data_IF_495240512027
#
_entry.id   IF_495240512027
#
_cell.length_a   1.000
_cell.length_b   1.000
_cell.length_c   1.000
_cell.angle_alpha   90.00
_cell.angle_beta   90.00
_cell.angle_gamma   90.00
#
_symmetry.space_group_name_H-M   'P 1'
#
loop_
_entity.id
_entity.type
_entity.pdbx_description
1 polymer ?
#
# COMPACT_ATOMS: atom_id res chain seq x y z
N UNK A 1 19.57 -17.78 -19.03
CA UNK A 1 19.57 -16.53 -18.72
C UNK A 1 19.21 -16.37 -17.10
N UNK A 2 19.83 -16.36 -15.92
CA UNK A 2 19.12 -16.39 -14.52
C UNK A 2 17.83 -14.91 -14.78
N UNK A 3 17.09 -15.82 -14.50
CA UNK A 3 15.51 -14.28 -14.32
C UNK A 3 16.11 -13.28 -13.13
N UNK A 4 16.58 -12.29 -13.58
CA UNK A 4 16.78 -10.71 -12.42
C UNK A 4 15.80 -10.60 -11.22
N UNK A 5 16.72 -10.39 -10.92
CA UNK A 5 15.98 -10.46 -9.10
C UNK A 5 14.75 -9.29 -9.33
N UNK A 6 13.46 -9.49 -8.91
CA UNK A 6 12.20 -8.99 -9.19
C UNK A 6 12.21 -7.53 -8.33
N UNK A 7 11.78 -6.57 -8.65
CA UNK A 7 11.29 -5.12 -8.37
C UNK A 7 9.98 -4.81 -8.69
N UNK A 8 9.43 -3.81 -8.01
CA UNK A 8 8.48 -2.66 -8.25
C UNK A 8 9.12 -1.31 -8.38
N UNK A 9 8.24 -0.62 -9.01
CA UNK A 9 8.44 1.00 -9.01
C UNK A 9 6.84 1.66 -8.23
N UNK A 10 7.33 2.46 -7.82
CA UNK A 10 6.62 3.30 -6.85
C UNK A 10 6.49 4.49 -7.44
N UNK A 11 5.60 5.51 -7.85
CA UNK A 11 5.40 6.72 -8.46
C UNK A 11 4.63 7.79 -7.69
N UNK A 12 5.35 8.34 -6.36
CA UNK A 12 4.46 9.29 -5.80
C UNK A 12 4.23 10.48 -6.40
N UNK A 13 2.41 10.50 -6.32
CA UNK A 13 1.78 11.90 -6.93
C UNK A 13 1.57 12.79 -5.75
N UNK A 14 2.04 13.80 -5.38
CA UNK A 14 1.45 14.44 -3.70
C UNK A 14 0.74 15.61 -3.72
N UNK A 15 -0.34 15.45 -5.06
CA UNK A 15 -1.50 16.47 -5.73
C UNK A 15 -2.53 15.61 -4.36
N UNK A 16 -3.24 16.85 -4.16
CA UNK A 16 -4.60 16.31 -3.86
C UNK A 16 -5.87 17.23 -3.85
N UNK A 17 -6.92 17.71 -4.23
CA UNK A 17 -8.53 18.03 -4.55
C UNK A 17 -8.28 19.27 -3.09
N UNK A 18 -7.71 18.26 -1.65
CA UNK A 18 -8.37 18.68 -0.47
C UNK A 18 -7.91 17.64 0.32
N UNK A 19 -7.02 18.03 1.79
CA UNK A 19 -5.89 17.44 2.46
C UNK A 19 -7.25 16.74 3.27
N UNK A 20 -7.90 15.77 3.48
CA UNK A 20 -8.64 15.28 4.38
C UNK A 20 -8.04 14.81 6.03
N UNK A 21 -8.47 15.32 6.93
CA UNK A 21 -8.39 15.82 8.79
C UNK A 21 -7.33 14.53 9.13
N UNK A 22 -7.62 13.16 8.64
CA UNK A 22 -6.89 11.90 9.42
C UNK A 22 -5.31 11.94 8.34
N UNK A 23 -5.21 12.46 7.71
CA UNK A 23 -4.31 12.36 6.23
C UNK A 23 -2.72 13.35 6.66
N UNK A 24 -1.56 12.02 6.83
CA UNK A 24 -0.32 12.03 7.58
C UNK A 24 0.70 11.71 6.14
N UNK A 25 0.12 11.66 4.97
CA UNK A 25 1.00 11.30 3.98
C UNK A 25 1.28 12.54 3.11
N UNK A 26 2.37 12.42 2.29
CA UNK A 26 2.96 13.80 1.86
C UNK A 26 2.62 14.05 0.72
N UNK A 27 1.59 14.97 1.05
CA UNK A 27 0.15 15.18 0.13
C UNK A 27 0.34 16.91 0.35
N UNK A 28 -0.77 17.69 -0.44
CA UNK A 28 0.04 19.16 -1.11
C UNK A 28 -1.48 19.55 -1.52
N UNK A 29 -2.07 20.10 -1.20
CA UNK A 29 -3.49 20.65 -2.05
C UNK A 29 -3.20 22.31 -2.37
N UNK A 30 -3.91 22.73 -3.71
CA UNK A 30 -4.03 23.68 -4.08
C UNK A 30 -2.29 24.01 -5.36
N UNK A 31 -1.91 23.07 -5.34
CA UNK A 31 -0.51 23.05 -6.14
C UNK A 31 -0.38 22.35 -7.87
N UNK A 32 -1.95 22.08 -7.81
CA UNK A 32 -2.18 21.59 -9.39
C UNK A 32 -1.31 22.63 -10.74
N UNK A 33 -0.99 23.43 -10.69
CA UNK A 33 -0.04 24.35 -11.04
C UNK A 33 1.01 23.83 -11.86
N UNK A 34 1.53 23.07 -10.72
CA UNK A 34 3.21 22.24 -10.67
C UNK A 34 3.03 20.81 -11.64
N UNK A 35 1.81 20.32 -11.93
CA UNK A 35 1.42 19.34 -12.34
C UNK A 35 2.31 18.74 -13.29
N UNK A 36 2.32 19.48 -14.59
CA UNK A 36 3.18 19.43 -15.77
C UNK A 36 4.77 19.21 -15.85
N UNK A 37 5.19 20.47 -14.99
CA UNK A 37 6.68 20.20 -14.62
C UNK A 37 7.23 19.37 -14.06
N UNK A 38 6.48 18.46 -12.72
CA UNK A 38 6.75 17.64 -11.58
C UNK A 38 6.42 16.12 -12.87
N UNK A 39 5.43 15.77 -13.78
CA UNK A 39 5.24 14.80 -14.55
C UNK A 39 6.80 14.90 -15.39
N UNK A 40 7.19 15.90 -15.84
CA UNK A 40 8.68 16.08 -16.43
C UNK A 40 9.80 15.65 -15.63
N UNK A 41 9.78 16.11 -14.54
CA UNK A 41 10.74 15.72 -13.25
C UNK A 41 10.57 14.40 -13.55
N UNK A 42 9.64 13.77 -12.76
CA UNK A 42 9.26 12.24 -12.65
C UNK A 42 9.98 11.78 -13.96
N UNK A 43 9.78 12.26 -15.23
CA UNK A 43 10.21 11.37 -16.39
C UNK A 43 11.86 11.30 -16.52
N UNK A 44 12.41 12.46 -16.03
CA UNK A 44 13.77 12.23 -16.18
C UNK A 44 14.74 11.59 -15.12
N UNK A 45 13.71 11.68 -13.91
CA UNK A 45 13.99 10.69 -12.47
C UNK A 45 14.48 9.40 -13.13
N UNK A 46 13.08 8.74 -13.80
CA UNK A 46 13.28 7.32 -14.52
C UNK A 46 15.00 7.28 -15.22
N UNK A 47 14.63 8.10 -16.38
CA UNK A 47 15.77 8.07 -16.85
C UNK A 47 17.27 7.78 -16.37
N UNK A 48 17.26 8.81 -14.96
CA UNK A 48 18.73 8.72 -14.38
C UNK A 48 18.47 7.62 -13.58
N UNK A 49 17.71 6.98 -12.90
CA UNK A 49 17.61 5.86 -12.03
C UNK A 49 17.49 4.64 -12.67
N UNK A 50 17.61 4.28 -14.20
CA UNK A 50 17.46 3.52 -15.05
C UNK A 50 19.24 2.65 -14.67
N UNK A 51 19.93 3.15 -14.80
CA UNK A 51 20.87 2.37 -14.99
C UNK A 51 21.73 1.74 -13.36
N UNK A 52 20.83 1.81 -12.41
CA UNK A 52 20.84 1.50 -11.04
C UNK A 52 20.00 0.16 -10.57
N UNK A 53 19.36 0.19 -11.86
CA UNK A 53 17.89 -1.55 -12.27
C UNK A 53 18.39 -2.00 -13.49
N UNK A 54 19.62 -2.29 -13.84
CA UNK A 54 19.82 -3.06 -14.63
C UNK A 54 20.27 -4.18 -13.80
N UNK A 55 19.65 -5.54 -14.59
CA UNK A 55 19.27 -6.63 -14.35
C UNK A 55 18.42 -7.24 -13.43
N UNK A 56 17.89 -6.09 -12.91
CA UNK A 56 16.22 -6.59 -11.94
C UNK A 56 14.99 -6.59 -13.51
N UNK A 57 14.00 -6.86 -13.14
CA UNK A 57 12.82 -7.21 -13.43
C UNK A 57 11.58 -6.46 -12.88
N UNK A 58 11.14 -5.57 -13.27
CA UNK A 58 10.33 -4.99 -12.80
C UNK A 58 8.60 -5.69 -13.41
N UNK A 59 8.47 -5.76 -12.05
CA UNK A 59 6.73 -6.78 -12.13
C UNK A 59 5.60 -5.90 -11.56
N UNK A 60 5.99 -4.59 -10.89
CA UNK A 60 4.86 -3.90 -10.23
C UNK A 60 5.06 -2.48 -10.88
N UNK A 61 4.88 -1.59 -11.43
CA UNK A 61 4.10 0.07 -11.54
C UNK A 61 3.36 0.51 -10.56
N UNK A 62 3.52 1.26 -9.66
CA UNK A 62 2.24 1.73 -8.66
C UNK A 62 2.25 3.25 -8.61
N UNK A 63 1.16 3.86 -9.11
CA UNK A 63 1.20 5.34 -8.86
C UNK A 63 0.52 5.45 -7.44
N UNK A 64 0.70 6.26 -6.25
CA UNK A 64 -0.16 6.39 -5.05
C UNK A 64 0.25 7.64 -4.59
N UNK A 65 0.11 7.69 -3.45
CA UNK A 65 0.55 9.08 -2.73
C UNK A 65 -0.76 9.99 -2.48
N UNK A 66 -1.24 11.36 -2.57
CA UNK A 66 -1.93 11.93 -2.50
C UNK A 66 -3.05 11.61 -3.54
N UNK A 67 -3.59 11.77 -4.83
CA UNK A 67 -4.82 11.37 -5.41
C UNK A 67 -4.51 11.71 -7.14
N UNK A 68 -3.56 10.41 -7.12
CA UNK A 68 -2.65 9.78 -8.79
C UNK A 68 -4.05 10.14 -9.49
N UNK A 69 -5.11 9.90 -9.58
CA UNK A 69 -6.11 10.39 -10.59
C UNK A 69 -6.75 11.87 -10.68
N UNK A 70 -5.69 13.03 -9.94
CA UNK A 70 -5.60 14.55 -10.87
C UNK A 70 -4.62 14.95 -11.31
N UNK A 71 -4.15 13.50 -11.88
CA UNK A 71 -3.38 13.77 -13.20
C UNK A 71 -4.33 13.96 -14.41
N UNK A 72 -3.69 14.57 -15.66
CA UNK A 72 -4.44 14.04 -16.93
C UNK A 72 -4.00 12.53 -17.27
N UNK A 73 -4.98 11.61 -17.85
CA UNK A 73 -4.85 10.51 -18.11
C UNK A 73 -3.46 10.27 -19.26
N UNK A 74 -3.43 11.04 -19.85
CA UNK A 74 -2.14 11.32 -20.90
C UNK A 74 -0.62 11.41 -20.11
N UNK A 75 -0.87 11.87 -18.56
CA UNK A 75 0.34 12.00 -17.81
C UNK A 75 0.55 10.70 -17.60
N UNK A 76 -0.30 9.88 -17.17
CA UNK A 76 0.01 8.50 -16.54
C UNK A 76 0.40 7.62 -17.22
N UNK A 77 -0.21 7.67 -18.76
CA UNK A 77 0.37 6.98 -20.00
C UNK A 77 1.70 7.56 -20.34
N UNK A 78 2.45 8.72 -20.41
CA UNK A 78 3.59 8.93 -20.64
C UNK A 78 4.43 8.56 -19.51
N UNK A 79 3.88 8.18 -18.54
CA UNK A 79 5.07 7.84 -16.89
C UNK A 79 4.84 6.63 -17.32
N UNK A 80 3.90 5.79 -17.73
CA UNK A 80 3.89 4.26 -17.84
C UNK A 80 4.86 3.84 -18.67
N UNK A 81 4.37 4.53 -19.75
CA UNK A 81 5.84 4.51 -21.28
C UNK A 81 7.17 5.14 -20.95
N UNK A 82 7.61 5.69 -20.62
CA UNK A 82 8.91 6.10 -19.96
C UNK A 82 9.29 4.69 -18.81
N UNK A 83 8.60 4.19 -18.01
CA UNK A 83 9.12 3.07 -17.02
C UNK A 83 9.33 1.93 -18.12
N UNK A 84 8.76 1.73 -19.08
CA UNK A 84 8.98 0.50 -20.21
C UNK A 84 9.70 0.55 -21.31
N UNK A 85 10.59 2.17 -21.22
CA UNK A 85 11.30 2.25 -22.05
C UNK A 85 12.88 2.44 -21.18
N UNK A 86 12.76 2.73 -20.01
CA UNK A 86 13.88 2.89 -18.96
C UNK A 86 14.00 1.35 -18.72
N UNK A 87 13.30 0.59 -17.94
CA UNK A 87 13.19 -0.42 -17.36
C UNK A 87 12.79 -2.20 -18.13
N UNK A 88 13.40 -2.97 -17.43
CA UNK A 88 13.08 -3.96 -17.88
C UNK A 88 11.84 -4.31 -17.40
N UNK A 89 10.35 -3.84 -18.08
CA UNK A 89 8.83 -4.22 -17.36
C UNK A 89 8.34 -5.30 -18.09
N UNK A 90 8.16 -6.31 -16.88
CA UNK A 90 7.08 -7.99 -17.47
C UNK A 90 6.12 -7.53 -18.22
N UNK A 91 5.91 -7.96 -19.37
CA UNK A 91 4.53 -7.91 -20.17
C UNK A 91 3.41 -8.44 -19.53
N UNK A 92 3.35 -8.93 -18.15
CA UNK A 92 2.44 -9.00 -17.47
C UNK A 92 2.31 -8.27 -15.78
N UNK A 93 3.20 -7.27 -16.36
CA UNK A 93 3.61 -6.60 -14.91
C UNK A 93 1.95 -6.06 -14.51
N UNK A 94 1.95 -6.34 -13.62
CA UNK A 94 0.73 -5.25 -12.64
C UNK A 94 0.68 -3.41 -12.63
N UNK A 95 -0.23 -2.94 -13.03
CA UNK A 95 0.20 -1.34 -13.14
C UNK A 95 -1.26 -1.18 -12.63
N UNK A 96 -0.61 -0.37 -11.51
CA UNK A 96 -1.71 -0.02 -10.75
C UNK A 96 -2.15 1.60 -10.14
N UNK A 97 -3.14 2.30 -10.20
CA UNK A 97 -3.35 3.58 -9.83
C UNK A 97 -4.56 3.50 -8.65
N UNK A 98 -4.28 4.31 -8.08
CA UNK A 98 -5.31 4.70 -7.03
C UNK A 98 -5.38 6.00 -7.67
N UNK A 99 -7.41 5.78 -7.21
CA UNK A 99 -8.31 6.82 -7.68
C UNK A 99 -9.28 7.64 -6.54
N UNK A 100 -9.67 8.85 -6.56
CA UNK A 100 -11.01 9.42 -5.42
C UNK A 100 -11.58 8.57 -6.74
N UNK A 101 -13.10 8.90 -5.78
CA UNK A 101 -14.19 8.38 -7.05
C UNK A 101 -14.94 9.48 -7.69
N UNK A 102 -14.86 10.45 -7.12
CA UNK A 102 -15.23 12.05 -7.90
C UNK A 102 -14.02 12.10 -8.53
N UNK A 103 -14.24 12.60 -9.92
CA UNK A 103 -13.66 13.29 -11.12
C UNK A 103 -12.85 12.27 -11.94
N UNK A 104 -13.64 10.85 -11.51
CA UNK A 104 -13.33 10.00 -12.77
C UNK A 104 -14.29 9.38 -13.54
N UNK A 105 -14.43 9.09 -14.78
CA UNK A 105 -15.22 8.92 -15.54
C UNK A 105 -15.25 7.63 -16.50
N UNK A 106 -15.69 6.88 -17.32
CA UNK A 106 -15.60 5.77 -18.29
C UNK A 106 -14.52 5.90 -19.28
N UNK A 107 -14.25 7.39 -19.89
CA UNK A 107 -13.45 8.28 -20.86
C UNK A 107 -12.21 7.92 -20.65
N UNK A 108 -11.82 8.42 -18.71
CA UNK A 108 -10.46 9.10 -18.41
C UNK A 108 -9.89 7.38 -18.08
N UNK A 109 -10.85 6.39 -17.63
CA UNK A 109 -10.50 4.86 -17.41
C UNK A 109 -10.30 3.93 -18.46
N UNK A 110 -10.95 4.59 -19.62
CA UNK A 110 -10.44 3.93 -20.95
C UNK A 110 -8.94 3.94 -21.69
N UNK A 111 -8.62 5.63 -21.34
CA UNK A 111 -7.32 5.70 -21.33
C UNK A 111 -6.09 5.30 -20.62
N UNK A 112 -6.49 5.22 -19.61
CA UNK A 112 -5.18 4.22 -18.39
C UNK A 112 -5.70 2.88 -18.98
N UNK A 113 -6.51 2.21 -19.23
CA UNK A 113 -6.45 0.99 -19.43
C UNK A 113 -5.37 1.05 -21.15
N UNK A 114 -5.93 1.92 -21.54
CA UNK A 114 -5.24 1.52 -23.12
C UNK A 114 -3.73 1.70 -22.84
N UNK A 115 -3.19 2.97 -22.10
CA UNK A 115 -1.80 3.09 -21.40
C UNK A 115 -1.50 1.91 -20.35
N UNK A 116 -2.05 0.84 -20.32
CA UNK A 116 -1.69 -0.46 -19.91
C UNK A 116 -1.99 -0.32 -18.36
N UNK A 117 -2.00 0.74 -17.94
CA UNK A 117 -2.80 0.40 -16.28
C UNK A 117 -3.68 -0.47 -16.19
N UNK A 118 -3.84 -1.73 -15.29
CA UNK A 118 -4.53 -3.17 -15.06
C UNK A 118 -5.30 -3.14 -13.68
N UNK A 119 -5.20 -1.97 -13.08
CA UNK A 119 -5.60 -2.38 -11.74
C UNK A 119 -5.38 -0.89 -10.98
N UNK A 120 -7.31 -1.06 -10.77
CA UNK A 120 -7.21 0.23 -9.78
C UNK A 120 -7.67 0.24 -8.41
N UNK A 121 -6.91 1.18 -7.98
CA UNK A 121 -7.84 1.05 -6.18
C UNK A 121 -8.47 2.61 -5.97
N UNK A 122 -9.40 2.50 -5.88
CA UNK A 122 -10.72 3.75 -5.10
C UNK A 122 -11.22 4.07 -3.89
N UNK A 123 -10.51 4.71 -3.32
CA UNK A 123 -10.71 5.28 -2.50
C UNK A 123 -12.58 5.51 -1.84
N UNK A 124 -13.09 4.67 -1.53
CA UNK A 124 -14.49 4.68 -1.11
C UNK A 124 -14.66 5.34 0.47
N UNK A 125 -13.33 4.61 1.64
CA UNK A 125 -13.39 5.18 2.69
C UNK A 125 -14.71 4.70 3.64
N UNK A 126 -15.72 5.06 3.12
CA UNK A 126 -17.24 4.49 3.88
C UNK A 126 -18.14 4.91 2.64
N UNK A 127 -19.41 3.93 2.95
CA UNK A 127 -20.48 4.37 1.90
C UNK A 127 -21.71 5.32 2.87
N UNK A 128 -21.57 5.18 4.72
CA UNK A 128 -21.74 6.41 5.15
C UNK A 128 -21.84 7.84 5.02
N UNK A 129 -22.64 8.52 4.41
CA UNK A 129 -22.50 9.79 4.40
C UNK A 129 -22.51 10.79 5.54
N UNK A 130 -22.82 9.89 7.25
CA UNK A 130 -21.52 10.53 8.66
C UNK A 130 -20.56 9.77 8.02
N UNK A 131 -20.09 8.94 7.86
CA UNK A 131 -18.46 8.54 7.74
C UNK A 131 -17.54 9.23 6.70
N UNK A 132 -18.49 9.68 5.54
CA UNK A 132 -17.35 10.22 4.79
C UNK A 132 -17.11 11.86 5.36
N UNK A 133 -18.33 12.19 5.69
CA UNK A 133 -18.00 13.95 6.62
C UNK A 133 -16.99 13.73 7.90
N UNK A 134 -17.24 12.57 8.64
CA UNK A 134 -16.53 12.80 9.63
C UNK A 134 -14.59 12.24 9.31
N UNK A 135 -14.82 11.97 7.87
CA UNK A 135 -13.55 11.61 7.18
C UNK A 135 -12.53 13.16 6.54
N UNK A 136 -14.02 13.55 6.51
CA UNK A 136 -13.23 14.64 5.14
C UNK A 136 -13.91 14.80 3.61
N UNK A 137 -14.41 13.47 3.79
CA UNK A 137 -14.54 13.16 2.12
C UNK A 137 -15.62 13.92 1.36
N UNK A 138 -15.15 14.52 -0.12
CA UNK A 138 -15.91 15.29 -0.95
C UNK A 138 -17.01 14.71 -1.63
N UNK A 139 -16.76 13.30 -1.46
CA UNK A 139 -17.81 12.62 -2.70
C UNK A 139 -19.02 11.97 -1.60
N UNK A 140 -19.57 11.37 -2.72
CA UNK A 140 -20.88 10.35 -1.92
C UNK A 140 -20.85 9.10 -2.58
N UNK A 141 -21.64 8.09 -1.41
CA UNK A 141 -21.31 6.59 -2.09
C UNK A 141 -22.07 6.61 -3.62
N UNK A 142 -23.12 7.77 -4.04
CA UNK A 142 -23.03 7.21 -6.05
C UNK A 142 -22.18 7.78 -6.27
N UNK A 143 -21.12 8.73 -5.86
CA UNK A 143 -19.75 8.62 -6.72
C UNK A 143 -18.90 7.41 -7.01
N UNK A 144 -18.73 6.66 -5.43
CA UNK A 144 -18.50 4.91 -5.79
C UNK A 144 -18.88 4.26 -6.33
N UNK A 145 -20.17 4.30 -6.53
CA UNK A 145 -20.91 3.16 -7.59
C UNK A 145 -20.73 3.66 -8.78
N UNK A 146 -20.82 4.39 -9.19
CA UNK A 146 -20.65 5.62 -10.36
C UNK A 146 -18.64 4.78 -10.82
N UNK A 147 -17.86 5.21 -10.01
CA UNK A 147 -16.24 4.89 -10.44
C UNK A 147 -16.38 3.33 -10.57
N UNK A 148 -16.94 2.73 -9.62
CA UNK A 148 -17.02 1.35 -9.84
C UNK A 148 -17.30 0.95 -11.25
N UNK A 149 -18.72 1.53 -11.60
CA UNK A 149 -19.11 1.42 -12.86
C UNK A 149 -18.43 1.43 -14.47
N UNK A 150 -17.91 2.77 -14.00
CA UNK A 150 -16.94 3.32 -15.30
C UNK A 150 -16.01 2.62 -15.19
N UNK A 151 -15.26 1.97 -14.24
CA UNK A 151 -14.05 1.31 -14.19
C UNK A 151 -14.32 -0.06 -15.52
N UNK A 152 -15.30 -0.89 -14.67
CA UNK A 152 -16.34 -1.80 -15.47
C UNK A 152 -16.27 -1.98 -16.47
N UNK A 153 -16.59 -0.50 -16.96
CA UNK A 153 -17.01 -0.59 -18.52
C UNK A 153 -16.25 -0.09 -19.47
N UNK A 154 -14.67 0.77 -18.93
CA UNK A 154 -13.27 1.27 -19.07
C UNK A 154 -12.61 -0.24 -19.77
N UNK A 155 -13.31 -1.79 -18.93
CA UNK A 155 -12.58 -3.18 -19.17
C UNK A 155 -11.35 -3.31 -18.24
N UNK A 156 -11.30 -2.62 -16.96
CA UNK A 156 -10.68 -3.41 -15.81
C UNK A 156 -11.23 -4.31 -15.46
N UNK A 157 -10.57 -5.17 -14.65
CA UNK A 157 -10.93 -6.32 -14.65
C UNK A 157 -10.56 -6.54 -13.05
N UNK A 158 -9.62 -5.98 -12.44
CA UNK A 158 -8.89 -5.72 -11.45
C UNK A 158 -9.39 -4.48 -10.54
N UNK A 159 -10.36 -4.57 -9.73
CA UNK A 159 -11.02 -3.27 -8.87
C UNK A 159 -10.65 -3.15 -8.03
N UNK A 160 -10.26 -3.03 -6.90
CA UNK A 160 -10.36 -2.45 -5.54
C UNK A 160 -10.64 -1.38 -4.78
N UNK A 161 -11.52 -1.41 -3.93
CA UNK A 161 -12.22 -0.49 -2.35
C UNK A 161 -10.98 -0.44 -1.48
N UNK A 162 -11.21 1.07 -1.24
CA UNK A 162 -10.29 1.13 0.23
C UNK A 162 -11.18 1.73 0.86
N UNK A 163 -11.51 1.20 1.85
CA UNK A 163 -12.45 1.31 3.05
C UNK A 163 -11.51 1.49 4.58
N UNK A 164 -12.11 2.85 5.61
CA UNK A 164 -11.72 3.33 6.66
C UNK A 164 -12.47 2.77 7.75
N UNK A 165 -12.31 1.29 8.51
CA UNK A 165 -13.01 1.78 9.44
C UNK A 165 -12.54 2.32 11.13
N UNK A 166 -13.47 2.40 11.99
CA UNK A 166 -13.48 3.07 13.33
C UNK A 166 -13.02 4.69 13.08
N UNK A 167 -13.90 4.93 11.93
CA UNK A 167 -14.25 6.29 11.99
C UNK A 167 -14.97 7.23 13.32
N UNK A 168 -14.90 8.56 13.68
CA UNK A 168 -15.58 8.75 14.78
C UNK A 168 -17.51 8.71 14.55
N UNK A 169 -17.62 7.72 15.62
CA UNK A 169 -19.02 7.30 16.05
C UNK A 169 -19.51 6.59 15.14
N UNK A 170 -18.77 5.22 14.49
CA UNK A 170 -19.28 4.17 13.77
C UNK A 170 -19.72 3.28 14.75
N UNK A 171 -20.36 2.29 14.21
CA UNK A 171 -21.31 1.38 14.98
C UNK A 171 -20.73 -0.01 13.84
N UNK A 172 -20.01 -0.89 14.06
CA UNK A 172 -20.19 -2.06 13.91
C UNK A 172 -21.29 -2.61 12.57
N UNK A 173 -22.37 -2.34 12.95
CA UNK A 173 -23.63 -2.40 11.82
C UNK A 173 -23.24 -1.91 10.84
N UNK A 174 -23.18 -0.30 11.14
CA UNK A 174 -22.04 0.07 10.06
C UNK A 174 -21.74 0.02 8.87
N UNK A 175 -20.27 -0.64 9.69
CA UNK A 175 -19.51 -1.32 8.60
C UNK A 175 -19.74 -2.56 8.18
N UNK A 176 -20.59 -3.38 8.67
CA UNK A 176 -21.10 -4.85 8.02
C UNK A 176 -21.92 -4.13 6.62
N UNK A 177 -22.94 -3.27 7.30
CA UNK A 177 -23.83 -2.98 5.97
C UNK A 177 -23.18 -2.16 4.33
N UNK A 178 -22.01 -1.45 4.57
CA UNK A 178 -21.03 -0.89 4.25
C UNK A 178 -20.50 -2.22 2.78
N UNK A 179 -20.24 -2.98 3.68
CA UNK A 179 -19.28 -4.26 3.22
C UNK A 179 -20.80 -5.34 2.43
N UNK A 180 -21.86 -5.19 3.10
CA UNK A 180 -22.94 -6.35 2.27
C UNK A 180 -23.40 -5.30 1.33
N UNK A 181 -23.47 -4.25 0.72
CA UNK A 181 -24.01 -3.19 0.35
C UNK A 181 -22.81 -3.53 -1.48
N UNK A 182 -21.48 -3.23 -0.88
CA UNK A 182 -20.47 -3.48 -2.09
C UNK A 182 -20.40 -5.02 -3.00
N UNK A 183 -20.26 -6.02 -1.44
CA UNK A 183 -20.96 -7.70 -2.01
C UNK A 183 -22.28 -8.33 -2.61
N UNK A 184 -23.12 -7.40 -2.58
CA UNK A 184 -24.65 -7.40 -3.17
C UNK A 184 -24.36 -7.04 -4.39
N UNK A 185 -23.57 -6.19 -5.26
CA UNK A 185 -23.44 -5.70 -6.09
C UNK A 185 -23.03 -6.85 -7.38
N UNK A 186 -23.68 -6.07 -8.63
CA UNK A 186 -24.21 -7.11 -9.92
C UNK A 186 -23.08 -7.84 -10.17
N UNK A 187 -22.52 -8.73 -10.67
CA UNK A 187 -21.12 -9.11 -11.33
C UNK A 187 -20.44 -8.36 -12.29
N UNK A 188 -20.97 -7.28 -12.80
CA UNK A 188 -20.80 -6.53 -13.84
C UNK A 188 -20.29 -5.06 -13.19
N UNK A 189 -20.45 -5.08 -12.11
CA UNK A 189 -20.27 -4.03 -10.88
C UNK A 189 -19.48 -4.54 -9.82
N UNK A 190 -19.06 -5.43 -9.76
CA UNK A 190 -18.62 -6.35 -8.75
C UNK A 190 -17.21 -5.56 -8.35
N UNK A 191 -16.13 -5.88 -7.13
CA UNK A 191 -15.02 -5.52 -6.71
C UNK A 191 -14.12 -7.17 -6.35
N UNK A 192 -13.14 -7.00 -6.84
CA UNK A 192 -12.40 -7.91 -6.68
C UNK A 192 -11.43 -8.41 -5.29
N UNK A 193 -11.00 -7.03 -4.81
CA UNK A 193 -10.28 -7.05 -3.84
C UNK A 193 -10.98 -5.95 -2.88
N UNK A 194 -10.86 -5.59 -2.09
CA UNK A 194 -10.79 -4.91 -0.78
C UNK A 194 -9.74 -4.59 0.36
N UNK A 195 -9.30 -3.57 0.43
CA UNK A 195 -8.38 -2.44 1.37
C UNK A 195 -9.31 -2.46 2.57
N UNK A 196 -8.69 -2.60 4.07
CA UNK A 196 -9.59 -2.24 5.05
C UNK A 196 -8.93 -1.96 5.90
N UNK A 197 -8.55 -0.44 6.77
CA UNK A 197 -7.69 0.24 7.07
C UNK A 197 -8.47 0.45 8.77
N UNK A 198 -7.55 0.06 9.99
CA UNK A 198 -8.43 1.29 11.08
C UNK A 198 -7.42 2.85 10.86
N UNK A 199 -8.49 3.79 11.52
CA UNK A 199 -8.69 5.04 11.22
C UNK A 199 -6.98 5.18 12.37
N UNK A 200 -6.49 5.35 12.55
CA UNK A 200 -5.37 5.94 13.10
C UNK A 200 -4.85 7.33 13.13
N UNK A 201 -4.65 7.76 14.65
CA UNK A 201 -4.85 9.22 15.00
C UNK A 201 -3.49 9.48 14.83
N UNK A 202 -2.77 10.29 13.46
CA UNK A 202 -1.45 10.20 13.33
C UNK A 202 -1.23 11.39 13.78
N UNK A 203 0.38 11.86 14.69
CA UNK A 203 0.62 13.11 15.24
C UNK A 203 0.71 14.38 14.03
N UNK A 204 -0.13 15.38 14.26
CA UNK A 204 0.22 16.52 13.67
C UNK A 204 -0.69 16.50 12.68
N UNK A 205 -1.99 15.84 12.39
CA UNK A 205 -3.26 15.74 12.26
C UNK A 205 -4.28 16.53 12.45
N UNK A 206 -5.15 17.58 11.79
CA UNK A 206 -6.51 17.86 12.20
C UNK A 206 -7.16 17.07 13.29
N UNK A 207 -6.77 15.99 12.75
CA UNK A 207 -7.93 14.85 13.57
C UNK A 207 -7.11 14.91 14.84
N UNK A 208 -5.41 14.28 15.18
CA UNK A 208 -5.05 14.13 16.19
C UNK A 208 -5.34 15.69 17.11
N UNK A 209 -5.51 16.88 17.03
CA UNK A 209 -5.89 18.02 17.63
C UNK A 209 -7.03 17.69 17.84
N UNK A 210 -7.99 17.30 17.31
CA UNK A 210 -9.30 17.51 17.62
C UNK A 210 -9.42 16.49 18.60
N UNK A 211 -8.93 15.45 18.70
CA UNK A 211 -8.93 14.04 19.42
C UNK A 211 -8.25 14.58 20.72
N UNK A 212 -7.34 15.32 20.53
CA UNK A 212 -6.49 15.78 21.87
C UNK A 212 -7.20 16.54 22.28
N UNK A 213 -8.07 17.54 21.92
CA UNK A 213 -9.28 18.54 22.70
C UNK A 213 -10.50 17.76 23.43
N UNK A 214 -10.40 16.60 23.11
CA UNK A 214 -11.90 16.14 23.20
C UNK A 214 -13.47 16.49 22.79
N UNK A 215 -12.82 16.89 21.18
CA UNK A 215 -13.90 17.11 20.33
C UNK A 215 -14.37 16.02 19.82
N UNK A 216 -13.74 14.99 19.24
CA UNK A 216 -13.60 13.84 18.74
C UNK A 216 -13.26 12.59 18.86
N UNK A 217 -14.29 11.78 19.33
CA UNK A 217 -13.85 10.33 19.76
C UNK A 217 -14.03 9.37 18.58
N UNK A 218 -12.86 8.61 18.56
CA UNK A 218 -12.62 7.50 17.54
C UNK A 218 -13.03 6.63 18.31
N UNK A 219 -12.78 5.14 17.79
CA UNK A 219 -13.10 3.43 17.84
C UNK A 219 -11.98 3.42 18.87
N UNK A 220 -12.02 3.03 20.06
CA UNK A 220 -10.88 2.45 21.22
C UNK A 220 -10.77 1.34 20.73
N UNK A 221 -9.61 0.57 21.19
CA UNK A 221 -9.51 -0.97 20.74
C UNK A 221 -10.41 -2.27 20.76
N UNK A 222 -11.06 -1.98 21.47
CA UNK A 222 -12.26 -2.91 21.68
C UNK A 222 -13.25 -2.73 20.44
N UNK A 223 -13.87 -1.80 20.25
CA UNK A 223 -14.47 -1.74 18.98
C UNK A 223 -13.64 -1.39 17.60
N UNK A 224 -12.18 -1.45 17.98
CA UNK A 224 -11.82 -1.52 16.67
C UNK A 224 -11.50 -2.53 16.35
N UNK A 225 -10.89 -3.72 17.33
CA UNK A 225 -11.25 -5.35 17.31
C UNK A 225 -12.31 -5.66 16.97
N UNK A 226 -13.26 -5.32 17.19
CA UNK A 226 -15.20 -5.85 16.78
C UNK A 226 -15.29 -5.64 15.72
N UNK A 227 -14.96 -4.44 15.03
CA UNK A 227 -14.88 -3.95 13.56
C UNK A 227 -14.41 -4.66 12.66
N UNK A 228 -13.17 -4.92 12.64
CA UNK A 228 -12.39 -6.05 12.65
C UNK A 228 -12.60 -6.72 12.16
N UNK A 229 -13.06 -7.69 13.48
CA UNK A 229 -13.88 -9.20 13.53
C UNK A 229 -14.79 -9.71 12.23
N UNK A 230 -15.66 -8.23 12.50
CA UNK A 230 -16.68 -8.42 11.41
C UNK A 230 -16.65 -8.46 10.26
N UNK A 231 -15.42 -7.36 9.78
CA UNK A 231 -14.82 -7.33 8.60
C UNK A 231 -14.12 -8.72 7.82
N UNK A 232 -13.92 -9.17 9.06
CA UNK A 232 -13.45 -11.24 9.05
C UNK A 232 -13.81 -11.64 8.57
N UNK A 233 -15.64 -11.91 9.16
CA UNK A 233 -16.23 -12.90 9.16
C UNK A 233 -17.25 -12.32 7.39
N UNK A 234 -17.35 -11.33 7.77
CA UNK A 234 -18.66 -10.84 6.33
C UNK A 234 -17.62 -10.41 5.03
N UNK A 235 -16.25 -10.88 4.68
CA UNK A 235 -15.57 -10.99 3.45
C UNK A 235 -15.56 -12.48 3.70
N UNK A 236 -14.80 -13.48 4.51
CA UNK A 236 -15.04 -14.63 4.27
C UNK A 236 -16.18 -15.32 4.00
N UNK A 237 -17.17 -14.91 4.81
CA UNK A 237 -18.45 -15.38 4.60
C UNK A 237 -18.74 -15.33 2.77
N UNK A 238 -18.59 -14.06 2.49
CA UNK A 238 -18.38 -13.48 0.96
C UNK A 238 -17.45 -14.41 -0.41
N UNK A 239 -16.21 -15.16 0.37
CA UNK A 239 -15.70 -16.13 -0.70
C UNK A 239 -14.40 -15.11 -0.84
N UNK A 240 -13.73 -14.50 0.15
CA UNK A 240 -12.59 -13.14 -0.16
C UNK A 240 -11.32 -14.01 0.58
N UNK A 241 -10.50 -14.36 -0.09
CA UNK A 241 -9.25 -14.38 0.66
C UNK A 241 -8.77 -13.16 1.43
N UNK A 242 -8.16 -13.58 2.72
CA UNK A 242 -7.77 -12.68 3.51
C UNK A 242 -6.44 -12.66 3.47
N UNK A 243 -5.75 -12.46 2.61
CA UNK A 243 -4.21 -12.78 2.39
C UNK A 243 -3.18 -12.13 2.72
N UNK A 244 -3.32 -10.08 3.46
CA UNK A 244 -2.53 -9.70 4.28
C UNK A 244 -3.21 -8.91 5.48
N UNK A 245 -2.73 -8.34 6.17
CA UNK A 245 -2.93 -7.77 7.28
C UNK A 245 -4.77 -6.99 6.90
N UNK A 246 -4.04 -5.87 6.34
CA UNK A 246 -5.24 -5.04 5.77
C UNK A 246 -6.13 -5.36 4.31
N UNK A 247 -6.26 -6.13 3.46
CA UNK A 247 -6.14 -6.84 2.48
C UNK A 247 -6.95 -7.92 2.09
N UNK A 248 -8.15 -7.90 1.48
CA UNK A 248 -8.92 -9.27 0.61
C UNK A 248 -8.80 -9.37 -0.37
N UNK A 249 -9.00 -10.47 -1.41
CA UNK A 249 -8.98 -10.54 -2.52
C UNK A 249 -9.31 -11.85 -3.05
N UNK A 250 -10.47 -11.93 -4.01
CA UNK A 250 -11.42 -12.94 -4.21
C UNK A 250 -10.41 -14.09 -4.68
N UNK A 251 -9.34 -13.81 -5.15
CA UNK A 251 -8.48 -15.13 -5.39
C UNK A 251 -6.98 -14.39 -5.21
N UNK A 252 -6.13 -15.41 -5.79
CA UNK A 252 -4.70 -15.24 -5.57
C UNK A 252 -3.98 -14.06 -6.95
N UNK A 253 -4.57 -14.31 -8.13
CA UNK A 253 -4.71 -13.19 -9.04
C UNK A 253 -4.91 -12.04 -9.13
N UNK A 254 -6.05 -11.66 -8.11
CA UNK A 254 -6.30 -10.12 -7.76
C UNK A 254 -5.69 -9.67 -6.63
N UNK A 255 -5.00 -10.51 -5.84
CA UNK A 255 -3.76 -9.66 -4.35
C UNK A 255 -3.23 -8.74 -5.04
N UNK A 256 -3.01 -7.42 -4.50
CA UNK A 256 -1.90 -6.23 -4.70
C UNK A 256 -0.65 -7.06 -4.98
N UNK A 257 0.21 -7.26 -5.91
CA UNK A 257 1.36 -7.86 -6.52
C UNK A 257 2.69 -6.46 -5.94
N UNK A 258 2.26 -5.82 -5.95
CA UNK A 258 2.66 -4.40 -5.68
C UNK A 258 3.24 -4.63 -3.90
N UNK A 259 2.02 -4.83 -3.32
CA UNK A 259 2.20 -5.11 -1.42
C UNK A 259 2.94 -6.02 -1.16
N UNK A 260 2.87 -7.03 -2.16
CA UNK A 260 3.48 -8.27 -1.67
C UNK A 260 4.86 -8.08 -1.77
N UNK A 261 5.07 -7.08 -2.93
CA UNK A 261 6.84 -6.82 -2.73
C UNK A 261 7.50 -6.16 -1.33
N UNK A 262 6.66 -5.36 -1.02
CA UNK A 262 6.93 -4.80 0.00
C UNK A 262 6.90 -5.70 1.44
N UNK A 263 5.91 -6.41 1.39
CA UNK A 263 6.04 -7.53 2.80
C UNK A 263 6.75 -8.42 2.40
N UNK A 264 7.28 -8.65 1.30
CA UNK A 264 8.67 -9.82 1.06
C UNK A 264 9.96 -9.05 1.27
N UNK A 265 9.84 -7.49 1.38
CA UNK A 265 10.78 -6.93 1.99
C UNK A 265 12.06 -6.73 0.48
N UNK A 266 11.16 -7.06 -0.30
CA UNK A 266 11.83 -6.72 -1.72
C UNK A 266 12.61 -5.33 -1.76
N UNK A 267 12.75 -5.15 -3.64
CA UNK A 267 13.57 -4.05 -3.73
C UNK A 267 12.46 -3.35 -5.05
N UNK A 268 12.56 -2.32 -4.85
CA UNK A 268 11.47 -0.49 -5.79
C UNK A 268 12.31 0.45 -5.72
N UNK A 269 11.86 1.02 -6.43
CA UNK A 269 12.05 2.29 -6.99
C UNK A 269 11.06 3.10 -6.35
N UNK A 270 11.61 4.06 -6.01
CA UNK A 270 10.23 5.07 -5.72
C UNK A 270 10.86 6.66 -6.14
N UNK A 271 10.20 6.64 -7.18
CA UNK A 271 10.28 8.19 -8.05
C UNK A 271 8.79 9.26 -7.35
N UNK A 272 9.30 10.12 -7.63
CA UNK A 272 8.64 11.75 -7.11
C UNK A 272 8.71 12.15 -6.00
N UNK A 273 8.37 13.52 -5.66
CA UNK A 273 8.58 13.98 -4.09
C UNK A 273 7.87 13.07 -3.19
N UNK A 274 8.95 13.07 -1.89
CA UNK A 274 8.86 12.32 -1.14
C UNK A 274 8.82 10.78 -1.06
N UNK A 275 8.72 10.06 -1.97
CA UNK A 275 9.01 8.67 -2.46
C UNK A 275 9.98 8.37 -1.83
N UNK A 276 10.11 7.03 -1.01
CA UNK A 276 11.20 6.14 -0.36
C UNK A 276 11.07 4.47 -1.69
N UNK A 277 12.75 4.86 -1.80
CA UNK A 277 13.02 3.46 -2.80
C UNK A 277 13.93 2.38 -1.87
N UNK A 278 13.96 1.27 -2.06
CA UNK A 278 14.71 0.58 -1.62
C UNK A 278 15.19 -0.99 -2.84
N UNK A 279 16.63 -0.17 -2.34
CA UNK A 279 17.68 -0.68 -3.46
C UNK A 279 19.02 -1.72 -2.69
N UNK A 280 18.95 -2.66 -3.11
CA UNK A 280 19.97 -3.56 -2.21
C UNK A 280 20.00 -3.38 -0.70
N UNK A 281 20.99 -2.96 0.46
CA UNK A 281 20.88 -2.23 1.48
C UNK A 281 20.93 -1.25 1.66
N UNK A 282 20.25 0.08 0.47
CA UNK A 282 20.02 1.43 0.98
C UNK A 282 18.48 1.39 0.68
N UNK A 283 18.46 2.21 1.92
CA UNK A 283 16.63 3.00 1.56
C UNK A 283 16.85 4.49 1.43
N UNK A 284 16.72 5.00 0.15
CA UNK A 284 16.68 6.27 -0.16
C UNK A 284 15.20 7.44 0.22
N UNK A 285 14.89 8.82 0.16
CA UNK A 285 14.01 9.26 0.58
C UNK A 285 14.10 10.65 0.04
N UNK A 286 13.38 10.92 -0.99
CA UNK A 286 13.31 11.83 -1.98
C UNK A 286 12.67 13.10 -1.30
N UNK A 287 13.16 14.18 -1.81
CA UNK A 287 12.88 15.45 -1.72
C UNK A 287 10.87 15.50 -1.24
N UNK A 288 10.86 16.34 0.52
CA UNK A 288 9.28 15.97 0.12
C UNK A 288 8.20 17.34 -0.62
N UNK A 289 8.97 18.30 -0.41
CA UNK A 289 7.99 19.27 -1.65
C UNK A 289 8.63 19.55 -2.99
N UNK A 290 7.39 19.33 -3.65
CA UNK A 290 7.14 18.79 -5.04
C UNK A 290 8.03 20.12 -5.91
N UNK A 291 7.79 21.57 -5.32
CA UNK A 291 8.89 22.31 -6.41
C UNK A 291 10.58 22.08 -6.18
N UNK A 292 10.74 21.32 -4.72
CA UNK A 292 12.11 21.41 -4.64
C UNK A 292 12.16 20.55 -4.86
N UNK A 293 11.94 19.12 -4.96
CA UNK A 293 11.95 17.94 -5.79
C UNK A 293 12.48 18.80 -7.63
N UNK A 294 11.27 19.08 -8.19
CA UNK A 294 11.39 19.64 -9.52
C UNK A 294 12.73 20.52 -9.77
N UNK A 295 13.46 21.07 -8.55
CA UNK A 295 14.01 22.28 -8.95
C UNK A 295 15.53 21.31 -8.78
N UNK A 296 15.51 20.38 -7.89
CA UNK A 296 16.76 19.32 -7.61
C UNK A 296 17.29 18.64 -8.89
N UNK A 297 15.92 17.99 -9.57
CA UNK A 297 16.10 17.11 -10.41
C UNK A 297 16.53 17.93 -12.08
N UNK A 298 15.50 19.06 -12.16
CA UNK A 298 16.24 20.02 -13.01
C UNK A 298 17.42 20.77 -13.12
N UNK A 299 18.10 20.82 -11.93
CA UNK A 299 19.51 21.43 -11.59
C UNK A 299 20.62 19.93 -11.84
N UNK A 300 20.48 18.97 -12.49
CA UNK A 300 20.79 17.76 -12.19
C UNK A 300 21.63 17.30 -11.10
N UNK A 301 20.75 17.71 -9.71
CA UNK A 301 21.59 17.27 -8.23
C UNK A 301 20.73 16.26 -7.86
N UNK A 302 19.63 15.06 -9.07
CA UNK A 302 18.62 13.83 -8.23
C UNK A 302 17.99 14.22 -7.48
N UNK A 303 16.92 12.88 -7.25
CA UNK A 303 15.84 13.36 -6.47
C UNK A 303 16.36 13.03 -4.89
N UNK A 304 17.18 12.41 -4.51
CA UNK A 304 17.40 11.78 -3.48
C UNK A 304 17.84 13.00 -2.29
N UNK A 305 17.03 13.07 -0.98
CA UNK A 305 17.35 14.32 0.11
C UNK A 305 18.25 13.05 1.25
N UNK A 306 17.67 11.62 1.24
CA UNK A 306 18.51 11.18 2.89
C UNK A 306 18.45 9.98 1.92
N UNK A 307 19.64 9.29 2.34
CA UNK A 307 19.89 7.67 2.67
C UNK A 307 20.13 6.97 3.51
N UNK A 308 19.44 6.05 3.70
CA UNK A 308 19.58 4.88 5.17
C UNK A 308 20.41 3.91 4.56
N UNK A 309 21.62 3.04 5.54
CA UNK A 309 22.31 2.29 5.23
C UNK A 309 21.12 1.15 5.84
N UNK A 310 20.69 -0.23 5.32
CA UNK A 310 20.16 -0.77 5.93
C UNK A 310 21.24 -2.05 6.54
N UNK A 311 21.36 -1.96 7.77
CA UNK A 311 21.89 -3.30 8.31
C UNK A 311 21.48 -4.27 8.38
N UNK A 312 22.49 -5.37 8.89
CA UNK A 312 22.22 -6.85 8.90
C UNK A 312 20.81 -6.77 9.61
N UNK A 313 21.04 -6.69 10.95
CA UNK A 313 20.30 -6.55 12.12
C UNK A 313 19.13 -5.87 11.19
N UNK A 314 18.68 -4.76 10.92
CA UNK A 314 17.55 -4.00 10.37
C UNK A 314 17.41 -5.09 9.31
N UNK A 315 17.52 -5.55 8.19
CA UNK A 315 17.34 -6.36 7.53
C UNK A 315 16.39 -8.06 7.70
N UNK A 316 17.11 -8.35 8.56
CA UNK A 316 16.86 -9.60 9.43
C UNK A 316 15.37 -9.40 9.67
N UNK A 317 15.02 -7.89 10.81
CA UNK A 317 14.21 -7.90 11.74
C UNK A 317 13.27 -7.32 10.42
N UNK A 318 13.07 -6.40 9.37
CA UNK A 318 12.18 -5.98 8.87
C UNK A 318 11.56 -7.45 7.84
N UNK A 319 12.36 -8.52 7.68
CA UNK A 319 11.91 -9.70 6.79
C UNK A 319 10.64 -10.46 7.43
N UNK A 320 11.13 -10.14 8.54
CA UNK A 320 10.19 -10.67 10.00
C UNK A 320 9.14 -9.92 9.97
N UNK A 321 8.99 -8.67 10.47
CA UNK A 321 7.63 -7.54 10.67
C UNK A 321 7.02 -7.56 9.69
N UNK A 322 7.74 -7.39 7.71
CA UNK A 322 6.83 -7.55 6.90
C UNK A 322 6.47 -8.85 6.59
N UNK A 323 7.46 -9.52 6.27
CA UNK A 323 6.69 -10.98 6.11
C UNK A 323 5.85 -11.67 7.00
N UNK A 324 5.72 -11.48 7.86
CA UNK A 324 4.38 -11.82 9.19
C UNK A 324 3.01 -11.85 8.32
N UNK A 325 3.08 -9.89 8.18
CA UNK A 325 2.08 -9.70 7.40
C UNK A 325 1.17 -10.40 6.47
N UNK A 326 2.28 -11.44 5.37
CA UNK A 326 1.44 -12.04 4.89
C UNK A 326 0.65 -13.37 5.19
N UNK A 327 -0.56 -13.52 5.58
CA UNK A 327 -1.01 -14.26 6.35
C UNK A 327 -1.65 -15.80 5.31
N UNK A 328 -1.34 -16.13 4.02
CA UNK A 328 -0.90 -17.12 3.55
C UNK A 328 0.15 -17.44 3.19
N UNK A 329 0.98 -16.67 2.71
CA UNK A 329 2.36 -17.36 2.64
C UNK A 329 3.44 -17.05 3.51
N UNK A 330 3.27 -15.84 4.80
CA UNK A 330 4.23 -15.70 6.11
C UNK A 330 5.70 -15.93 5.78
N UNK A 331 6.45 -15.90 6.40
CA UNK A 331 8.17 -16.25 6.58
C UNK A 331 8.58 -17.44 6.13
N UNK A 332 9.31 -17.78 4.91
CA UNK A 332 9.32 -19.11 4.76
C UNK A 332 11.02 -19.46 5.23
N UNK A 333 10.88 -20.35 6.20
CA UNK A 333 12.33 -20.59 6.86
C UNK A 333 13.57 -20.97 5.86
N UNK A 334 13.13 -21.62 4.37
CA UNK A 334 14.57 -21.44 3.38
C UNK A 334 14.37 -20.59 2.69
N UNK A 335 13.99 -19.56 2.42
CA UNK A 335 14.26 -18.39 2.22
C UNK A 335 14.67 -17.44 2.64
N UNK A 336 14.20 -17.48 4.34
CA UNK A 336 14.85 -16.68 5.24
C UNK A 336 16.65 -16.93 5.18
N UNK A 337 16.69 -18.15 5.49
CA UNK A 337 18.31 -18.90 5.52
C UNK A 337 18.75 -18.72 3.84
N UNK A 338 18.44 -18.68 3.23
CA UNK A 338 18.87 -18.32 1.85
C UNK A 338 19.54 -16.82 1.64
N UNK A 339 18.58 -16.15 2.50
CA UNK A 339 18.67 -14.24 2.56
C UNK A 339 19.38 -13.76 3.38
N UNK A 340 19.63 -14.49 4.41
CA UNK A 340 20.29 -13.98 5.91
C UNK A 340 21.97 -14.65 5.99
N UNK A 341 21.73 -15.89 5.74
CA UNK A 341 22.89 -16.59 5.75
C UNK A 341 22.88 -17.62 7.44
N UNK A 342 21.45 -17.76 7.49
CA UNK A 342 21.17 -17.72 9.45
C UNK A 342 19.85 -17.88 9.32
N UNK A 343 20.19 -19.57 10.21
CA UNK A 343 18.42 -20.09 10.15
C UNK A 343 17.24 -19.07 11.66
N UNK A 344 16.16 -19.55 10.86
CA UNK A 344 14.93 -18.85 11.95
C UNK A 344 15.31 -19.50 13.10
N UNK A 345 15.77 -20.89 13.73
CA UNK A 345 15.89 -21.25 15.19
C UNK A 345 17.28 -20.91 15.66
N UNK A 346 18.14 -20.64 15.28
CA UNK A 346 19.36 -19.91 15.57
C UNK A 346 18.99 -18.87 15.83
N UNK A 347 18.11 -17.60 15.25
CA UNK A 347 18.06 -16.39 16.07
C UNK A 347 17.11 -16.02 16.98
N UNK A 348 15.61 -16.85 16.48
CA UNK A 348 14.74 -16.38 17.02
C UNK A 348 14.25 -17.41 17.49
N UNK A 349 14.63 -18.85 18.43
CA UNK A 349 14.36 -19.92 18.80
C UNK A 349 13.33 -20.46 20.07
N UNK A 350 14.14 -19.27 21.26
CA UNK A 350 12.83 -18.61 22.32
C UNK A 350 12.04 -18.06 22.16
N UNK A 351 12.17 -17.28 21.11
CA UNK A 351 10.58 -16.71 20.56
C UNK A 351 9.90 -16.93 20.23
N UNK A 352 10.49 -17.69 19.14
CA UNK A 352 9.19 -18.41 18.61
C UNK A 352 8.85 -19.56 18.82
N UNK A 353 9.53 -20.42 20.23
CA UNK A 353 8.31 -21.51 21.69
C UNK A 353 7.34 -20.50 21.46
N UNK A 354 7.80 -19.43 22.67
CA UNK A 354 7.34 -18.42 23.41
C UNK A 354 5.85 -18.40 22.69
N UNK A 355 6.11 -17.41 21.61
CA UNK A 355 5.14 -17.67 20.60
C UNK A 355 4.21 -18.10 20.02
N UNK A 356 4.93 -19.57 20.04
CA UNK A 356 3.46 -20.75 19.39
C UNK A 356 2.87 -21.08 20.89
N UNK A 357 3.58 -21.18 21.77
CA UNK A 357 2.99 -21.08 22.92
C UNK A 357 1.82 -20.51 23.63
N UNK A 358 1.83 -19.34 22.98
CA UNK A 358 0.98 -18.59 23.24
C UNK A 358 -0.23 -18.03 22.77
N UNK A 359 -0.03 -19.28 21.39
CA UNK A 359 -1.15 -19.01 20.51
C UNK A 359 -1.08 -18.29 19.49
N UNK A 360 0.14 -17.58 19.93
CA UNK A 360 0.45 -16.28 18.34
C UNK A 360 0.87 -16.55 17.26
N UNK A 361 1.80 -17.20 16.73
CA UNK A 361 1.65 -17.75 15.37
C UNK A 361 1.68 -19.53 15.64
N UNK A 362 1.98 -19.81 14.22
CA UNK A 362 2.07 -21.02 14.00
C UNK A 362 3.57 -21.55 13.13
N UNK A 363 4.03 -22.87 13.16
CA UNK A 363 5.03 -23.02 12.91
C UNK A 363 4.42 -24.02 11.52
N UNK A 364 4.42 -23.65 10.27
CA UNK A 364 4.17 -25.02 9.64
C UNK A 364 5.41 -25.57 9.13
N UNK A 365 5.55 -26.49 8.07
CA UNK A 365 6.50 -27.08 7.60
C UNK A 365 7.35 -26.14 6.84
N UNK A 366 7.08 -25.35 6.42
CA UNK A 366 7.72 -24.23 5.14
C UNK A 366 7.51 -23.09 5.19
N UNK A 367 6.67 -22.52 6.39
CA UNK A 367 6.52 -21.07 7.12
C UNK A 367 6.16 -21.01 8.76
N UNK A 368 6.47 -20.01 8.73
CA UNK A 368 5.62 -19.27 10.31
C UNK A 368 4.58 -18.36 9.83
N UNK A 369 3.88 -18.24 10.24
CA UNK A 369 2.09 -16.90 9.96
C UNK A 369 2.10 -17.01 11.51
N UNK A 370 1.20 -15.89 11.69
CA UNK A 370 0.48 -15.32 12.07
C UNK A 370 -1.04 -16.16 12.35
N UNK A 371 -1.01 -16.72 13.91
CA UNK A 371 -2.66 -17.12 13.96
C UNK A 371 -3.89 -16.24 14.32
N UNK A 372 -5.21 -16.65 14.01
CA UNK A 372 -5.86 -15.25 14.06
C UNK A 372 -6.19 -14.12 15.80
N UNK A 373 -5.79 -14.83 16.71
CA UNK A 373 -4.89 -14.29 18.13
C UNK A 373 -3.71 -13.61 17.70
N UNK A 374 -2.67 -14.27 17.24
CA UNK A 374 -1.42 -13.32 16.92
C UNK A 374 -1.60 -11.97 15.58
N UNK A 375 -2.80 -12.39 14.97
CA UNK A 375 -3.42 -11.59 13.70
C UNK A 375 -3.89 -9.84 14.52
N UNK A 376 -4.60 -10.00 15.77
CA UNK A 376 -5.29 -8.89 16.89
C UNK A 376 -4.42 -8.50 17.40
N UNK A 377 -2.82 -8.92 17.57
CA UNK A 377 -1.62 -8.34 18.26
C UNK A 377 -0.41 -7.85 17.24
N UNK A 378 -1.30 -8.32 15.80
CA UNK A 378 -0.21 -7.92 14.71
C UNK A 378 1.54 -7.17 15.04
N UNK A 379 1.29 -6.44 15.37
CA UNK A 379 2.09 -5.03 15.36
C UNK A 379 2.96 -5.16 16.73
N UNK A 380 2.65 -6.01 17.72
CA UNK A 380 3.58 -6.27 19.20
C UNK A 380 4.30 -7.44 18.78
N UNK A 381 3.10 -8.34 18.01
CA UNK A 381 4.33 -9.86 17.68
C UNK A 381 5.29 -9.50 16.76
N UNK A 382 4.97 -8.68 15.68
CA UNK A 382 5.80 -8.33 14.64
C UNK A 382 7.21 -7.15 15.67
N UNK A 383 6.82 -6.20 16.56
CA UNK A 383 8.40 -5.71 17.13
C UNK A 383 8.61 -6.87 18.11
N UNK A 384 8.61 -7.92 18.34
CA UNK A 384 9.41 -8.85 18.99
C UNK A 384 10.79 -9.34 18.04
N UNK A 385 10.33 -8.59 16.66
CA UNK A 385 11.57 -9.57 15.59
C UNK A 385 12.63 -8.57 15.68
N UNK A 386 12.54 -7.17 15.49
CA UNK A 386 13.85 -6.45 15.23
C UNK A 386 14.31 -6.78 16.37
N UNK A 387 15.39 -7.08 15.91
CA UNK A 387 17.19 -7.49 16.66
C UNK A 387 18.25 -6.03 16.92
N UNK A 388 19.01 -5.71 17.84
CA UNK A 388 20.13 -5.05 17.17
C UNK A 388 21.47 -6.06 16.67
N UNK A 389 22.39 -4.79 16.23
CA UNK A 389 23.17 -5.71 15.86
C UNK A 389 24.49 -5.81 16.85
N UNK A 390 24.41 -6.30 18.09
CA UNK A 390 24.89 -6.60 19.15
C UNK A 390 23.90 -8.08 19.50
N UNK A 391 23.07 -8.26 19.19
CA UNK A 391 22.32 -9.49 18.94
C UNK A 391 22.97 -10.47 17.85
N UNK A 392 23.22 -9.82 17.02
CA UNK A 392 23.75 -10.60 15.96
C UNK A 392 25.01 -10.99 15.65
N UNK A 393 26.26 -10.40 16.73
CA UNK A 393 27.47 -10.83 16.78
C UNK A 393 27.86 -11.72 18.19
N UNK A 394 26.69 -11.55 19.01
CA UNK A 394 26.90 -12.80 20.09
C UNK A 394 26.54 -14.16 19.69
N UNK A 395 26.17 -14.25 18.76
CA UNK A 395 25.18 -15.73 18.15
C UNK A 395 26.08 -16.43 17.34
#
# INVERSE_FOLDING_TARGET
MALGAVAGVYIHVPFCAHICPYCDFNTYAGQNSLIPRYVDAIAREIDELAPSFAGRRVETIFFGGGTPSLLPAASIARLVQACRAAFVVDAAAEVSLEANPNGVDEHYFAVLRAAGVNRLSIGAQTLSRRGLRALGRLHEAGDILAAVRAARSAGFDNVSLDFIFGWPGQAVDALRHDLETILALPVDRSVDHLSLYSLIVEPGTPLADAVARDIVHVADDDLGADLYEQAMATLSGAGFQHYEVANWARDRDRQSRHNRIYWRNGEYAGLGAGAHGRLGARRTLNHLLPATYCASIEAGRGAVSNVEQITAAMAIGETMMLGLRLLEDGVGADAFQARHDVSLDRLYGPLLARLTDNGLIERGPEAIRLTKPGLMLANDVCAEFLIDEMVLNDR
#
